data_IF_899578853573
#
_entry.id   IF_899578853573
#
_cell.length_a   1.000
_cell.length_b   1.000
_cell.length_c   1.000
_cell.angle_alpha   90.00
_cell.angle_beta   90.00
_cell.angle_gamma   90.00
#
_symmetry.space_group_name_H-M   'P 1'
#
loop_
_entity.id
_entity.type
_entity.pdbx_description
1 polymer ?
#
# COMPACT_ATOMS: atom_id res chain seq x y z
N UNK A 1 -14.71 -23.51 -8.02
CA UNK A 1 -13.08 -23.25 -8.63
C UNK A 1 -12.27 -22.23 -8.62
N UNK A 2 -12.75 -21.05 -7.86
CA UNK A 2 -12.19 -20.10 -7.93
C UNK A 2 -10.99 -19.92 -6.12
N UNK A 3 -12.39 -20.95 -4.80
CA UNK A 3 -11.15 -21.17 -3.63
C UNK A 3 -10.14 -22.36 -3.88
N UNK A 4 -10.32 -22.72 -4.93
CA UNK A 4 -8.70 -23.95 -4.96
C UNK A 4 -8.12 -22.78 -5.97
N UNK A 5 -8.21 -22.02 -6.54
CA UNK A 5 -6.95 -21.36 -7.55
C UNK A 5 -6.45 -19.87 -6.34
N UNK A 6 -7.39 -19.30 -5.54
CA UNK A 6 -6.74 -18.74 -4.54
C UNK A 6 -5.40 -19.59 -3.87
N UNK A 7 -6.41 -20.85 -2.88
CA UNK A 7 -5.11 -21.46 -2.36
C UNK A 7 -3.73 -21.80 -3.39
N UNK A 8 -4.01 -22.23 -4.30
CA UNK A 8 -2.74 -22.42 -5.39
C UNK A 8 -2.36 -21.52 -5.02
N UNK A 9 -2.66 -20.04 -5.64
CA UNK A 9 -2.02 -18.94 -5.33
C UNK A 9 -1.06 -18.52 -4.31
N UNK A 10 -1.51 -18.51 -2.96
CA UNK A 10 -0.62 -18.72 -1.76
C UNK A 10 0.52 -19.36 -1.88
N UNK A 11 0.25 -20.60 -2.28
CA UNK A 11 1.83 -21.43 -2.37
C UNK A 11 2.67 -21.19 -3.71
N UNK A 12 2.06 -20.57 -4.58
CA UNK A 12 2.88 -20.15 -6.02
C UNK A 12 3.46 -18.83 -5.95
N UNK A 13 2.58 -17.70 -4.88
CA UNK A 13 3.53 -16.69 -4.49
C UNK A 13 4.60 -16.56 -3.30
N UNK A 14 4.58 -17.70 -2.31
CA UNK A 14 5.08 -18.12 -1.62
C UNK A 14 6.50 -19.07 -2.15
N UNK A 15 6.26 -19.67 -3.41
CA UNK A 15 6.75 -20.29 -4.11
C UNK A 15 8.04 -19.02 -4.79
N UNK A 16 7.30 -18.12 -5.78
CA UNK A 16 7.84 -16.62 -6.05
C UNK A 16 9.06 -16.55 -4.94
N UNK A 17 8.56 -16.15 -3.43
CA UNK A 17 9.97 -15.63 -2.79
C UNK A 17 11.08 -16.17 -2.49
N UNK A 18 10.57 -17.72 -2.23
CA UNK A 18 11.73 -19.24 -2.19
C UNK A 18 12.57 -19.05 -3.13
N UNK A 19 12.38 -18.59 -4.44
CA UNK A 19 12.76 -18.61 -5.71
C UNK A 19 14.05 -17.05 -5.73
N UNK A 20 13.47 -16.32 -4.95
CA UNK A 20 14.37 -15.00 -4.52
C UNK A 20 15.10 -15.09 -3.68
N UNK A 21 14.88 -15.62 -2.81
CA UNK A 21 15.62 -15.79 -1.68
C UNK A 21 16.69 -16.17 -1.44
N UNK A 22 17.80 -15.03 -0.65
CA UNK A 22 19.42 -15.00 -0.89
C UNK A 22 19.94 -16.47 0.14
N UNK A 23 18.98 -16.97 0.74
CA UNK A 23 19.20 -17.87 1.65
C UNK A 23 18.29 -18.73 2.14
N UNK A 24 17.93 -19.63 1.01
CA UNK A 24 16.56 -20.57 1.66
C UNK A 24 16.62 -21.42 3.18
N UNK A 25 18.36 -21.78 3.54
CA UNK A 25 18.36 -22.63 4.43
C UNK A 25 18.37 -21.86 5.76
N UNK A 26 18.59 -20.52 5.66
CA UNK A 26 18.21 -19.69 7.19
C UNK A 26 16.65 -19.24 7.44
N UNK A 27 15.77 -19.56 6.75
CA UNK A 27 14.53 -19.33 6.31
C UNK A 27 14.36 -19.65 8.00
N UNK A 28 13.71 -18.53 8.66
CA UNK A 28 13.22 -18.88 10.59
C UNK A 28 11.62 -19.16 9.95
N UNK A 29 11.15 -20.75 10.00
CA UNK A 29 10.13 -21.00 9.74
C UNK A 29 8.95 -20.43 10.93
N UNK A 30 9.49 -20.26 11.98
CA UNK A 30 8.77 -19.61 13.24
C UNK A 30 8.23 -17.79 12.67
N UNK A 31 8.77 -17.30 12.18
CA UNK A 31 8.93 -15.71 11.54
C UNK A 31 7.74 -16.07 10.55
N UNK A 32 7.89 -16.76 9.57
CA UNK A 32 7.59 -17.15 8.63
C UNK A 32 5.92 -17.88 8.33
N UNK A 33 5.72 -18.68 9.26
CA UNK A 33 4.46 -19.63 9.59
C UNK A 33 3.87 -18.68 10.21
N UNK A 34 4.52 -17.61 11.70
CA UNK A 34 3.54 -16.69 12.52
C UNK A 34 2.70 -15.43 11.32
N UNK A 35 3.89 -14.70 10.42
CA UNK A 35 3.65 -13.93 10.08
C UNK A 35 2.50 -14.28 9.10
N UNK A 36 2.56 -15.24 7.93
CA UNK A 36 0.99 -15.85 7.48
C UNK A 36 0.24 -15.99 8.33
N UNK A 37 0.33 -16.84 9.64
CA UNK A 37 -0.84 -16.94 10.50
C UNK A 37 -1.65 -15.59 10.52
N UNK A 38 -1.08 -15.16 11.18
CA UNK A 38 -1.37 -13.35 11.84
C UNK A 38 -2.09 -13.05 10.59
N UNK A 39 -1.21 -12.57 9.06
CA UNK A 39 -2.03 -12.40 8.17
C UNK A 39 -3.51 -12.47 7.54
N UNK A 40 -3.59 -14.03 7.62
CA UNK A 40 -4.65 -15.38 7.12
C UNK A 40 -5.53 -14.81 8.49
N UNK A 41 -5.01 -14.48 9.56
CA UNK A 41 -6.05 -14.39 10.97
C UNK A 41 -6.51 -13.50 10.94
N UNK A 42 -6.47 -11.92 10.19
CA UNK A 42 -6.67 -10.38 9.89
C UNK A 42 -7.76 -10.31 9.09
N UNK A 43 -7.27 -11.28 7.70
CA UNK A 43 -8.67 -11.39 6.46
C UNK A 43 -9.32 -12.21 6.87
N UNK A 44 -9.31 -13.36 7.78
CA UNK A 44 -10.61 -14.22 8.34
C UNK A 44 -11.42 -13.61 8.65
N UNK A 45 -10.73 -12.88 9.80
CA UNK A 45 -11.91 -11.71 10.90
C UNK A 45 -12.15 -10.88 10.45
N UNK A 46 -11.81 -9.76 9.85
CA UNK A 46 -12.33 -8.97 8.75
C UNK A 46 -13.66 -9.02 7.92
N UNK A 47 -13.18 -9.94 7.03
CA UNK A 47 -14.18 -11.08 5.57
C UNK A 47 -14.67 -11.94 5.74
N UNK A 48 -14.46 -12.76 6.62
CA UNK A 48 -15.55 -13.93 6.83
C UNK A 48 -15.88 -13.95 8.22
N UNK A 49 -15.97 -13.63 9.70
CA UNK A 49 -16.24 -13.43 10.49
C UNK A 49 -17.22 -12.35 11.16
N UNK A 50 -18.47 -12.62 11.08
CA UNK A 50 -19.78 -11.16 11.12
C UNK A 50 -19.05 -10.59 12.28
N UNK A 51 -18.39 -10.70 13.53
CA UNK A 51 -18.43 -9.48 14.44
C UNK A 51 -16.80 -8.96 13.92
N UNK A 52 -15.86 -9.44 13.22
CA UNK A 52 -14.83 -9.25 12.37
C UNK A 52 -15.17 -7.98 11.41
N UNK A 53 -16.31 -8.46 10.45
CA UNK A 53 -16.78 -7.07 9.43
C UNK A 53 -16.90 -6.12 10.01
N UNK A 54 -18.41 -6.36 10.92
CA UNK A 54 -18.58 -5.30 11.93
C UNK A 54 -18.17 -4.21 12.13
N UNK A 55 -16.93 -4.57 12.88
CA UNK A 55 -15.66 -3.82 13.38
C UNK A 55 -15.09 -3.09 12.31
N UNK A 56 -14.71 -3.95 11.11
CA UNK A 56 -14.05 -3.08 10.35
C UNK A 56 -15.03 -2.08 9.54
N UNK A 57 -16.58 -2.28 9.61
CA UNK A 57 -17.40 -1.52 8.96
C UNK A 57 -17.34 -0.23 10.24
N UNK A 58 -17.15 -0.02 11.08
CA UNK A 58 -17.33 0.72 11.78
C UNK A 58 -16.55 1.55 11.96
N UNK A 59 -14.86 0.71 12.18
CA UNK A 59 -13.67 1.67 12.22
C UNK A 59 -13.83 2.53 10.59
N UNK A 60 -14.41 1.77 9.49
CA UNK A 60 -14.24 2.67 8.36
C UNK A 60 -15.67 3.92 8.31
N UNK A 61 -16.50 3.38 8.81
CA UNK A 61 -17.47 4.49 9.33
C UNK A 61 -16.75 5.50 9.98
N UNK A 62 -16.09 5.41 11.02
CA UNK A 62 -15.65 6.39 12.01
C UNK A 62 -14.05 7.20 11.00
N UNK A 63 -13.70 6.23 10.31
CA UNK A 63 -12.42 6.97 9.21
C UNK A 63 -13.22 8.05 8.12
N UNK A 64 -14.39 7.43 7.51
CA UNK A 64 -14.90 8.27 6.78
C UNK A 64 -16.03 9.89 7.31
N UNK A 65 -16.23 9.46 8.49
CA UNK A 65 -16.86 10.55 9.44
C UNK A 65 -15.35 11.69 9.83
N UNK A 66 -14.40 11.26 9.84
CA UNK A 66 -13.28 12.02 9.73
C UNK A 66 -12.82 12.65 8.22
N UNK A 67 -13.00 11.67 6.98
CA UNK A 67 -12.69 12.22 5.74
C UNK A 67 -13.34 13.50 5.57
N UNK A 68 -14.97 13.02 6.17
CA UNK A 68 -15.96 14.36 6.36
C UNK A 68 -16.00 15.79 6.75
N UNK A 69 -15.37 15.98 7.76
CA UNK A 69 -14.47 16.99 8.47
C UNK A 69 -13.96 18.05 7.50
N UNK A 70 -12.70 16.83 6.76
CA UNK A 70 -11.57 17.65 6.03
C UNK A 70 -12.44 18.16 4.50
N UNK A 71 -14.06 18.11 4.49
CA UNK A 71 -14.33 18.10 3.24
C UNK A 71 -15.01 19.51 3.72
N UNK A 72 -14.99 20.41 5.32
CA UNK A 72 -15.69 21.75 5.46
C UNK A 72 -14.39 22.19 5.49
N UNK A 73 -13.19 22.09 5.36
CA UNK A 73 -12.12 22.78 4.91
C UNK A 73 -11.79 23.08 3.61
N UNK A 74 -11.71 21.96 2.77
CA UNK A 74 -12.12 21.96 1.25
C UNK A 74 -12.62 22.60 1.02
N UNK A 75 -14.40 22.98 1.06
CA UNK A 75 -15.27 23.55 0.85
C UNK A 75 -15.10 25.02 1.27
N UNK A 76 -14.60 25.35 2.09
CA UNK A 76 -14.28 26.88 2.71
C UNK A 76 -13.06 27.46 1.51
N UNK A 77 -11.87 26.64 1.46
CA UNK A 77 -11.40 26.96 0.06
C UNK A 77 -11.20 28.02 -1.23
N UNK A 78 -12.39 26.15 -1.68
CA UNK A 78 -12.64 26.56 -3.05
C UNK A 78 -13.81 26.27 -3.32
N UNK A 79 -14.79 26.49 -2.12
CA UNK A 79 -15.99 27.39 -2.59
C UNK A 79 -16.92 26.45 -3.65
N UNK A 80 -18.15 26.68 -4.73
CA UNK A 80 -18.20 26.45 -5.24
C UNK A 80 -17.86 25.14 -5.99
N UNK A 81 -16.71 25.24 -6.32
CA UNK A 81 -16.25 24.09 -6.84
C UNK A 81 -15.86 22.82 -6.17
N UNK A 82 -16.69 22.77 -4.81
CA UNK A 82 -16.76 21.25 -4.28
C UNK A 82 -18.08 21.17 -4.39
N UNK A 83 -18.87 21.72 -5.14
CA UNK A 83 -20.38 21.59 -4.85
C UNK A 83 -21.21 20.73 -6.43
N UNK A 84 -21.13 19.08 -5.37
CA UNK A 84 -21.77 17.99 -6.44
C UNK A 84 -22.74 18.72 -7.55
N UNK A 85 -24.12 19.32 -7.48
CA UNK A 85 -24.85 20.32 -7.67
C UNK A 85 -24.33 21.12 -9.41
N UNK A 86 -23.24 21.85 -8.93
CA UNK A 86 -22.00 22.10 -10.21
C UNK A 86 -21.75 21.32 -11.49
N UNK A 87 -21.82 21.61 -12.25
CA UNK A 87 -21.32 20.75 -13.59
C UNK A 87 -20.11 21.03 -14.43
N UNK A 88 -18.98 20.96 -13.29
CA UNK A 88 -18.10 21.37 -13.27
C UNK A 88 -17.42 19.54 -13.13
N UNK A 89 -18.25 18.79 -12.65
CA UNK A 89 -17.85 16.95 -12.45
C UNK A 89 -16.80 16.79 -11.74
N UNK A 90 -16.13 15.74 -11.83
CA UNK A 90 -15.48 15.45 -10.70
C UNK A 90 -13.68 15.89 -10.98
N UNK A 91 -13.13 17.15 -10.19
CA UNK A 91 -12.45 17.97 -10.47
C UNK A 91 -11.03 16.98 -9.29
N UNK A 92 -10.01 15.91 -9.88
CA UNK A 92 -9.07 15.28 -8.90
C UNK A 92 -8.42 15.98 -7.51
N UNK A 93 -7.85 17.16 -8.27
CA UNK A 93 -7.10 18.04 -8.00
C UNK A 93 -7.77 18.72 -6.55
N UNK A 94 -8.75 19.04 -6.57
CA UNK A 94 -10.06 19.66 -5.49
C UNK A 94 -10.45 18.22 -4.37
N UNK A 95 -10.80 17.45 -5.11
CA UNK A 95 -11.51 16.55 -4.16
C UNK A 95 -11.02 15.31 -3.48
N UNK A 96 -9.65 14.91 -4.24
CA UNK A 96 -8.90 14.34 -3.66
C UNK A 96 -7.45 14.50 -3.02
N UNK A 97 -6.86 15.65 -3.73
CA UNK A 97 -5.31 16.07 -3.28
C UNK A 97 -5.35 16.79 -1.78
N UNK A 98 -6.63 17.74 -1.48
CA UNK A 98 -6.18 18.47 -0.03
C UNK A 98 -6.89 17.50 0.64
N UNK A 99 -7.37 16.66 0.75
CA UNK A 99 -7.98 15.80 1.84
C UNK A 99 -6.48 15.13 2.22
N UNK A 100 -5.15 14.72 1.66
CA UNK A 100 -4.09 14.28 2.16
C UNK A 100 -3.27 15.46 2.89
N UNK A 101 -3.71 16.53 2.86
CA UNK A 101 -3.30 17.85 3.54
C UNK A 101 -4.34 18.16 5.03
N UNK A 102 -5.35 17.67 4.83
CA UNK A 102 -5.84 17.49 6.08
C UNK A 102 -5.30 16.10 7.17
N UNK A 103 -5.12 14.69 6.49
CA UNK A 103 -4.71 13.30 7.18
C UNK A 103 -3.46 13.90 7.50
N UNK A 104 -2.26 14.17 6.60
CA UNK A 104 -1.31 14.68 7.34
C UNK A 104 -0.72 15.17 8.38
N UNK A 105 -1.80 16.70 8.80
CA UNK A 105 -1.95 17.70 9.92
C UNK A 105 -2.44 16.59 10.91
N UNK A 106 -3.54 16.12 10.58
CA UNK A 106 -4.38 15.36 11.66
C UNK A 106 -3.36 13.91 12.40
N UNK A 107 -2.69 13.49 11.61
CA UNK A 107 -1.59 12.07 11.80
C UNK A 107 -0.30 12.76 12.68
N UNK A 108 0.05 13.75 12.29
CA UNK A 108 1.14 15.13 12.55
C UNK A 108 0.42 15.66 14.31
N UNK A 109 -0.58 15.50 14.48
CA UNK A 109 -1.55 16.07 15.84
C UNK A 109 -1.16 14.86 16.80
N UNK A 110 -1.86 13.58 15.88
CA UNK A 110 -1.94 12.38 17.11
C UNK A 110 -0.85 12.20 17.60
N UNK A 111 0.93 12.01 16.04
CA UNK A 111 1.96 12.09 16.66
C UNK A 111 2.68 13.03 17.97
N UNK A 112 1.66 14.14 17.75
CA UNK A 112 2.24 15.41 18.70
C UNK A 112 1.68 14.83 20.44
N UNK A 113 0.37 14.38 20.16
CA UNK A 113 -0.16 14.06 21.76
C UNK A 113 0.05 12.57 21.76
N UNK A 114 0.95 11.95 21.53
CA UNK A 114 1.56 10.55 21.61
C UNK A 114 0.75 9.36 21.47
N UNK A 115 -0.30 9.44 20.75
CA UNK A 115 -1.28 8.59 20.31
C UNK A 115 -0.76 7.22 19.75
N UNK A 116 -0.16 7.62 18.44
CA UNK A 116 0.51 7.12 17.58
C UNK A 116 1.38 6.54 18.02
N UNK A 117 2.27 7.04 18.86
CA UNK A 117 3.18 5.82 19.78
C UNK A 117 2.92 4.50 20.31
N UNK A 118 1.78 5.16 21.24
CA UNK A 118 1.40 4.02 22.42
C UNK A 118 0.98 3.05 21.20
N UNK A 119 -0.14 3.46 20.18
CA UNK A 119 -0.81 2.34 18.86
C UNK A 119 0.68 1.38 18.67
N UNK A 120 1.55 2.62 17.71
CA UNK A 120 2.81 1.39 17.17
C UNK A 120 4.03 0.34 18.23
N UNK A 121 3.47 1.09 19.55
CA UNK A 121 4.18 -0.03 20.28
C UNK A 121 3.56 -1.14 20.92
N UNK A 122 2.29 -1.20 20.88
CA UNK A 122 1.26 -2.09 21.27
C UNK A 122 1.18 -2.93 19.98
N UNK A 123 1.45 -3.21 18.61
CA UNK A 123 0.99 -3.30 17.23
C UNK A 123 2.54 -4.14 17.01
N UNK A 124 3.80 -3.17 17.18
CA UNK A 124 5.26 -3.80 16.99
C UNK A 124 5.29 -4.58 18.45
N UNK A 125 5.20 -4.10 19.12
CA UNK A 125 5.91 -5.13 20.64
C UNK A 125 4.66 -6.46 20.05
N UNK A 126 3.90 -6.85 19.95
CA UNK A 126 2.60 -7.52 19.51
C UNK A 126 3.22 -8.35 18.23
N UNK A 127 3.72 -8.14 17.23
CA UNK A 127 4.37 -8.83 15.79
C UNK A 127 5.92 -9.32 16.53
N UNK A 128 6.69 -8.28 17.28
CA UNK A 128 7.75 -8.60 17.97
C UNK A 128 7.56 -9.89 18.71
N UNK A 129 6.87 -9.86 19.85
CA UNK A 129 6.97 -11.50 20.30
C UNK A 129 6.51 -12.73 20.12
N UNK A 130 5.69 -12.77 18.87
CA UNK A 130 4.97 -13.41 18.01
C UNK A 130 5.60 -13.85 17.26
N UNK A 131 6.65 -13.66 16.21
CA UNK A 131 7.13 -13.40 15.40
C UNK A 131 8.89 -13.85 15.30
N UNK A 132 9.17 -13.18 16.66
CA UNK A 132 10.30 -13.25 17.10
C UNK A 132 11.39 -12.36 16.28
N UNK A 133 10.83 -11.10 15.60
CA UNK A 133 11.39 -10.09 14.45
C UNK A 133 12.36 -9.14 15.79
N UNK A 134 12.80 -8.56 14.84
CA UNK A 134 13.25 -7.46 15.66
C UNK A 134 12.79 -6.00 16.36
N UNK A 135 13.20 -5.44 17.25
CA UNK A 135 12.18 -4.06 17.62
C UNK A 135 12.22 -3.52 16.81
N UNK A 136 13.29 -2.79 16.01
CA UNK A 136 13.32 -2.02 14.92
C UNK A 136 11.99 -2.18 13.86
N UNK A 137 12.85 -3.70 12.93
CA UNK A 137 11.48 -4.21 11.84
C UNK A 137 10.40 -4.29 12.20
N UNK A 138 9.85 -4.47 13.53
CA UNK A 138 8.63 -4.82 14.14
C UNK A 138 7.67 -3.67 14.26
N UNK A 139 8.56 -2.52 14.68
CA UNK A 139 8.06 -1.15 15.02
C UNK A 139 7.96 -0.63 13.86
N UNK A 140 8.46 -0.79 13.18
CA UNK A 140 8.29 0.23 11.31
C UNK A 140 7.02 -0.73 11.02
N UNK A 141 7.13 -1.60 11.05
CA UNK A 141 6.18 -2.75 9.90
C UNK A 141 4.82 -2.21 10.84
N UNK A 142 4.52 -1.72 12.11
CA UNK A 142 3.34 -1.67 12.76
C UNK A 142 3.29 0.25 12.17
N UNK A 143 4.39 0.82 12.31
CA UNK A 143 4.23 2.11 11.85
C UNK A 143 3.49 2.28 10.67
N UNK A 144 4.00 1.74 9.14
CA UNK A 144 3.57 1.37 8.19
C UNK A 144 2.24 1.14 8.29
N UNK A 145 1.29 0.74 9.04
CA UNK A 145 -0.38 0.71 8.64
C UNK A 145 -1.00 1.87 8.53
N UNK A 146 -0.04 2.76 9.22
CA UNK A 146 -1.05 4.36 9.44
C UNK A 146 -0.11 5.40 8.85
N UNK A 147 1.20 5.65 8.49
CA UNK A 147 2.11 6.43 7.73
C UNK A 147 2.75 5.83 6.50
N UNK A 148 3.49 6.58 5.59
CA UNK A 148 4.00 6.21 4.22
C UNK A 148 5.58 5.12 4.65
N UNK A 149 6.01 5.48 3.70
CA UNK A 149 7.59 4.58 3.23
C UNK A 149 8.70 5.40 4.15
N UNK A 150 8.49 6.83 3.79
CA UNK A 150 8.93 7.28 4.12
C UNK A 150 8.86 7.99 5.42
N UNK A 151 7.82 8.05 6.47
CA UNK A 151 7.91 8.56 8.07
C UNK A 151 7.63 7.23 8.57
N UNK A 152 7.34 6.03 8.90
CA UNK A 152 7.64 4.61 9.46
C UNK A 152 9.24 4.57 9.81
N UNK A 153 9.83 4.40 8.95
CA UNK A 153 11.51 4.39 9.26
C UNK A 153 12.25 5.48 10.21
N UNK A 154 11.28 6.58 10.31
CA UNK A 154 11.57 7.65 11.17
C UNK A 154 11.72 7.52 12.59
N UNK A 155 10.87 6.19 12.88
CA UNK A 155 10.69 5.44 13.99
C UNK A 155 11.74 4.66 14.57
N UNK A 156 12.37 4.22 13.59
CA UNK A 156 13.38 3.49 14.08
C UNK A 156 14.90 4.04 13.19
N UNK A 157 14.88 5.28 12.89
CA UNK A 157 16.07 6.29 12.50
C UNK A 157 17.49 5.88 13.53
N UNK A 158 17.23 5.57 14.78
CA UNK A 158 18.54 6.06 15.17
C UNK A 158 19.30 4.40 15.16
N UNK A 159 18.29 3.29 14.60
CA UNK A 159 18.64 1.94 14.33
C UNK A 159 19.52 1.47 13.18
N UNK A 160 18.54 2.22 11.79
CA UNK A 160 19.34 2.31 10.61
C UNK A 160 20.73 2.09 10.30
N UNK A 161 21.13 3.13 10.70
CA UNK A 161 22.41 2.73 10.23
C UNK A 161 23.63 1.87 10.94
N UNK A 162 23.30 1.09 11.55
CA UNK A 162 23.62 -0.11 12.20
C UNK A 162 22.83 -1.32 11.88
N UNK A 163 21.41 -1.02 11.54
CA UNK A 163 20.80 -2.53 11.28
C UNK A 163 21.55 -3.67 10.11
N UNK A 164 21.37 -4.61 10.53
CA UNK A 164 21.21 -5.81 9.33
C UNK A 164 21.19 -5.57 8.77
N UNK A 165 21.45 -6.28 7.35
CA UNK A 165 20.58 -6.55 5.79
C UNK A 165 19.32 -6.92 5.65
N UNK A 166 19.16 -7.88 6.99
CA UNK A 166 17.72 -8.48 6.80
C UNK A 166 16.77 -7.68 7.50
N UNK A 167 17.00 -6.97 8.28
CA UNK A 167 16.61 -5.88 9.19
C UNK A 167 16.02 -4.54 7.78
N UNK A 168 17.48 -4.06 7.51
CA UNK A 168 16.88 -2.97 6.52
C UNK A 168 16.36 -3.75 5.21
N UNK A 169 16.38 -4.18 4.91
CA UNK A 169 15.47 -4.91 3.79
C UNK A 169 14.07 -5.10 4.01
N UNK A 170 13.71 -5.58 5.64
CA UNK A 170 12.41 -5.45 6.46
C UNK A 170 11.74 -4.47 6.47
N UNK A 171 12.59 -3.10 7.26
CA UNK A 171 11.50 -1.71 6.92
C UNK A 171 11.45 -1.33 5.34
N UNK A 172 12.70 -1.25 4.28
CA UNK A 172 12.35 -1.07 2.94
C UNK A 172 10.70 -1.78 2.40
N UNK A 173 10.72 -3.46 2.59
CA UNK A 173 9.68 -4.12 2.34
C UNK A 173 8.03 -3.92 2.87
N UNK A 174 8.40 -3.23 4.12
CA UNK A 174 7.80 -2.75 5.18
C UNK A 174 6.57 -1.34 4.41
N UNK A 175 7.48 -0.68 4.01
CA UNK A 175 7.54 0.88 3.66
C UNK A 175 6.30 0.36 2.11
N UNK A 176 6.94 -0.47 1.22
CA UNK A 176 6.34 -0.01 -0.47
C UNK A 176 5.05 -1.15 0.06
N UNK A 177 5.03 -2.11 1.29
CA UNK A 177 3.91 -2.79 0.69
C UNK A 177 2.68 -2.33 1.50
N UNK A 178 2.77 -1.10 1.95
CA UNK A 178 1.75 -0.32 2.79
C UNK A 178 1.57 0.66 1.85
N UNK A 179 0.63 1.53 2.29
CA UNK A 179 -0.15 3.16 1.99
C UNK A 179 -0.11 3.67 3.12
N UNK A 180 0.28 5.16 2.98
CA UNK A 180 0.13 5.85 4.06
C UNK A 180 -1.49 6.29 4.28
N UNK A 181 -1.97 6.45 5.50
CA UNK A 181 -3.79 6.67 6.07
C UNK A 181 -3.76 8.16 5.01
N UNK A 182 -2.64 8.87 5.11
CA UNK A 182 -3.59 10.25 4.48
C UNK A 182 -3.97 9.92 2.86
N UNK A 183 -2.68 8.97 2.32
CA UNK A 183 -3.24 8.88 0.75
C UNK A 183 -4.32 7.53 0.79
N UNK A 184 -4.73 6.66 1.65
CA UNK A 184 -5.76 5.87 1.82
C UNK A 184 -7.10 6.69 1.88
N UNK A 185 -7.31 8.17 2.20
CA UNK A 185 -8.07 8.99 2.24
C UNK A 185 -8.21 9.63 0.62
N UNK A 186 -6.92 9.86 0.14
CA UNK A 186 -7.42 10.01 -1.19
C UNK A 186 -8.08 9.00 -2.49
N UNK A 187 -7.54 7.81 -2.06
CA UNK A 187 -8.42 6.58 -2.61
C UNK A 187 -9.70 6.54 -1.98
N UNK A 188 -10.13 6.28 -1.07
CA UNK A 188 -11.43 6.58 -1.02
C UNK A 188 -12.46 8.13 -1.50
N UNK A 189 -11.82 8.87 -1.57
CA UNK A 189 -12.29 10.42 -2.60
C UNK A 189 -12.80 9.73 -3.61
N UNK A 190 -11.64 8.27 -4.15
CA UNK A 190 -12.20 8.29 -5.71
C UNK A 190 -13.09 7.54 -5.55
N UNK A 191 -13.25 6.89 -4.91
CA UNK A 191 -14.90 5.96 -4.44
C UNK A 191 -14.31 4.32 -4.42
N UNK A 192 -12.96 4.05 -4.00
CA UNK A 192 -12.16 3.12 -3.48
C UNK A 192 -13.22 2.30 -2.01
N UNK A 193 -13.18 1.06 -2.41
CA UNK A 193 -13.84 0.87 -0.53
C UNK A 193 -13.04 0.94 0.17
N UNK A 194 -13.21 1.90 0.92
CA UNK A 194 -12.25 2.28 2.55
C UNK A 194 -12.29 0.95 3.61
N UNK A 195 -13.49 0.15 3.86
CA UNK A 195 -13.47 -0.87 4.24
C UNK A 195 -12.21 -1.93 4.11
N UNK A 196 -11.55 -2.02 2.46
CA UNK A 196 -10.78 -2.86 2.21
C UNK A 196 -9.33 -2.32 2.13
N UNK A 197 -9.34 -0.91 2.10
CA UNK A 197 -8.57 0.04 2.11
C UNK A 197 -7.56 -0.37 3.62
N UNK A 198 -8.60 -0.31 4.66
CA UNK A 198 -8.12 -0.03 6.34
C UNK A 198 -7.90 -1.72 6.15
N UNK A 199 -8.50 -3.12 5.43
CA UNK A 199 -7.70 -4.13 6.08
C UNK A 199 -6.82 -4.57 5.56
N UNK A 200 -6.59 -4.10 3.90
CA UNK A 200 -4.99 -4.33 3.26
C UNK A 200 -3.87 -3.38 4.35
N UNK A 201 -4.30 -2.29 5.26
CA UNK A 201 -3.40 -1.65 5.48
C UNK A 201 -2.97 -2.37 6.83
N UNK A 202 -3.74 -3.41 7.56
CA UNK A 202 -3.43 -3.87 8.53
C UNK A 202 -2.84 -4.90 7.87
N UNK A 203 -3.33 -5.93 6.94
CA UNK A 203 -2.73 -7.09 6.48
C UNK A 203 -1.35 -6.83 5.62
N UNK A 204 -0.98 -5.21 5.34
CA UNK A 204 0.51 -5.07 4.90
C UNK A 204 1.52 -5.65 6.25
N UNK A 205 1.55 -5.14 7.28
CA UNK A 205 2.34 -5.53 8.17
C UNK A 205 2.62 -6.82 8.17
N UNK A 206 2.23 -7.90 8.72
CA UNK A 206 2.67 -9.06 8.69
C UNK A 206 2.99 -9.38 7.16
N UNK A 207 2.32 -9.23 6.06
CA UNK A 207 2.33 -9.77 4.80
C UNK A 207 3.94 -9.22 4.13
N UNK A 208 4.53 -7.95 4.92
CA UNK A 208 5.76 -7.08 4.49
C UNK A 208 6.75 -8.24 5.13
N UNK A 209 6.77 -8.28 6.69
CA UNK A 209 7.59 -9.31 7.22
C UNK A 209 7.43 -10.43 6.70
N UNK A 210 6.15 -11.43 5.84
CA UNK A 210 6.42 -12.60 5.72
C UNK A 210 7.66 -12.93 4.48
N UNK A 211 7.58 -12.04 3.47
CA UNK A 211 8.01 -11.87 2.07
C UNK A 211 9.73 -11.29 2.36
N UNK A 212 9.50 -10.20 3.33
CA UNK A 212 10.97 -9.97 3.76
C UNK A 212 11.90 -10.36 4.36
N UNK A 213 11.85 -11.68 5.47
CA UNK A 213 12.05 -12.92 5.91
C UNK A 213 12.07 -13.99 5.36
N UNK A 214 11.26 -14.85 4.03
CA UNK A 214 11.56 -15.46 3.38
C UNK A 214 12.67 -14.99 2.32
N UNK A 215 12.93 -13.96 1.55
CA UNK A 215 13.35 -13.22 0.19
C UNK A 215 15.32 -12.70 1.17
N UNK A 216 15.03 -12.31 2.34
CA UNK A 216 16.51 -12.35 2.55
C UNK A 216 16.53 -12.08 4.46
N UNK A 217 16.85 -13.82 4.81
CA UNK A 217 16.41 -14.40 6.06
C UNK A 217 17.40 -13.57 6.81
N UNK A 218 17.22 -13.69 8.30
CA UNK A 218 17.92 -13.06 9.63
C UNK A 218 19.21 -14.03 9.57
N UNK A 219 20.13 -13.59 9.24
CA UNK A 219 21.39 -14.50 10.20
C UNK A 219 22.43 -14.05 10.40
N UNK A 220 22.38 -12.41 10.79
CA UNK A 220 23.13 -11.98 11.98
C UNK A 220 22.78 -11.72 12.94
N UNK A 221 22.88 -11.58 13.89
CA UNK A 221 22.05 -10.96 15.33
C UNK A 221 22.00 -9.12 15.43
N UNK A 222 20.64 -9.12 15.08
CA UNK A 222 20.56 -7.55 15.66
C UNK A 222 20.82 -6.90 17.08
N UNK A 223 21.72 -5.78 16.71
CA UNK A 223 21.34 -5.24 17.44
C UNK A 223 20.26 -4.26 18.50
N UNK A 224 19.44 -4.83 19.37
CA UNK A 224 18.53 -4.42 20.00
C UNK A 224 18.84 -3.31 21.41
N UNK A 225 20.45 -3.10 21.82
CA UNK A 225 20.71 -2.52 22.25
C UNK A 225 20.59 -0.60 22.66
N UNK A 226 20.17 -0.62 21.92
CA UNK A 226 19.74 0.80 21.57
C UNK A 226 18.48 1.47 22.23
N UNK A 227 18.69 2.17 23.01
CA UNK A 227 17.47 3.19 23.48
C UNK A 227 16.78 3.83 22.54
N UNK A 228 15.40 3.85 22.36
CA UNK A 228 14.78 4.60 20.97
C UNK A 228 15.65 6.27 21.59
N UNK A 229 15.93 6.81 20.96
CA UNK A 229 16.72 8.57 20.84
C UNK A 229 15.34 8.99 20.23
N UNK A 230 14.76 9.86 21.18
CA UNK A 230 13.71 10.71 21.07
C UNK A 230 14.37 12.45 20.20
N UNK A 231 15.04 11.76 19.45
CA UNK A 231 15.36 12.89 18.25
C UNK A 231 15.09 13.54 17.06
N UNK A 232 13.92 13.09 17.40
CA UNK A 232 13.18 13.82 15.90
C UNK A 232 12.48 15.24 16.90
N UNK A 233 13.02 16.09 16.28
CA UNK A 233 12.46 17.61 16.97
C UNK A 233 11.16 17.30 17.17
N UNK A 234 10.67 17.76 18.37
CA UNK A 234 9.30 17.48 19.06
C UNK A 234 8.53 19.46 18.46
N UNK A 235 7.41 19.32 17.50
CA UNK A 235 6.77 20.29 17.43
C UNK A 235 6.85 20.69 18.94
N UNK A 236 6.91 22.24 18.82
CA UNK A 236 6.27 23.16 20.50
C UNK A 236 4.77 23.10 21.30
N UNK A 237 4.33 22.79 20.51
CA UNK A 237 2.85 22.65 21.02
C UNK A 237 2.20 22.10 19.40
N UNK A 238 0.69 21.83 19.27
CA UNK A 238 -0.22 20.99 18.96
C UNK A 238 -0.46 21.87 17.76
N UNK A 239 -0.49 23.48 17.61
CA UNK A 239 -0.56 24.61 16.61
C UNK A 239 0.26 23.98 15.44
N UNK A 240 1.67 23.79 16.17
CA UNK A 240 2.71 24.05 15.24
C UNK A 240 2.97 22.48 14.63
N UNK A 241 2.92 21.16 16.05
CA UNK A 241 2.24 19.75 14.76
C UNK A 241 1.39 19.50 14.36
N UNK A 242 -0.03 20.34 13.77
CA UNK A 242 -0.75 20.85 12.58
C UNK A 242 -0.25 21.22 11.71
N UNK A 243 0.53 22.67 11.89
CA UNK A 243 0.82 23.47 10.60
C UNK A 243 2.04 22.31 9.80
N UNK A 244 2.72 22.09 10.72
CA UNK A 244 3.62 21.30 9.91
C UNK A 244 3.21 20.03 9.10
N UNK A 245 2.14 19.23 9.97
CA UNK A 245 1.57 18.01 9.00
C UNK A 245 0.83 18.77 7.64
N UNK A 246 0.17 19.76 7.97
CA UNK A 246 -0.34 20.61 7.16
C UNK A 246 0.71 20.65 5.74
N UNK A 247 2.04 21.08 6.17
CA UNK A 247 2.92 21.65 5.20
C UNK A 247 3.58 20.35 4.26
N UNK A 248 3.83 19.48 5.07
CA UNK A 248 4.20 18.47 4.57
C UNK A 248 2.98 17.18 3.97
N UNK A 249 1.43 17.51 4.09
CA UNK A 249 0.82 17.36 3.30
C UNK A 249 0.07 17.53 2.36
N UNK A 250 0.88 19.37 2.21
CA UNK A 250 0.63 20.11 0.78
C UNK A 250 2.11 19.68 -0.47
N UNK A 251 2.77 19.54 0.34
CA UNK A 251 4.22 18.97 -0.56
C UNK A 251 3.79 17.75 -1.27
N UNK A 252 3.29 16.66 -0.28
CA UNK A 252 3.06 15.25 -1.06
C UNK A 252 1.47 15.30 -1.97
N UNK A 253 0.57 16.37 -1.73
CA UNK A 253 -0.67 16.57 -2.80
C UNK A 253 0.14 17.25 -3.85
N UNK A 254 1.04 18.17 -3.87
CA UNK A 254 1.36 18.52 -4.93
C UNK A 254 2.38 17.40 -5.63
N UNK A 255 3.48 16.67 -5.24
CA UNK A 255 4.03 15.86 -5.71
C UNK A 255 3.19 14.77 -6.47
N UNK A 256 1.96 14.50 -6.03
CA UNK A 256 1.17 13.20 -6.47
C UNK A 256 1.03 14.20 -7.73
N UNK A 257 -0.03 15.26 -7.48
CA UNK A 257 -0.17 15.40 -8.90
C UNK A 257 0.45 16.27 -9.61
N UNK A 258 1.84 16.46 -9.41
CA UNK A 258 2.96 16.65 -10.47
C UNK A 258 3.10 15.32 -11.54
N UNK A 259 3.33 14.47 -10.47
CA UNK A 259 3.40 12.90 -10.83
C UNK A 259 2.53 12.42 -11.92
N UNK A 260 1.01 12.35 -11.74
CA UNK A 260 0.18 12.39 -12.44
C UNK A 260 -0.13 13.04 -13.52
N UNK A 261 0.14 13.90 -13.69
CA UNK A 261 0.56 14.73 -15.09
C UNK A 261 1.64 13.83 -15.86
N UNK A 262 2.39 14.20 -14.77
CA UNK A 262 3.65 13.26 -15.96
C UNK A 262 3.09 12.24 -16.90
N UNK A 263 2.74 11.18 -15.58
CA UNK A 263 2.99 10.04 -16.31
C UNK A 263 1.66 9.66 -17.13
N UNK A 264 0.99 10.20 -16.69
CA UNK A 264 -0.94 9.91 -17.55
C UNK A 264 -0.25 10.40 -18.76
N UNK A 265 0.30 11.81 -18.87
CA UNK A 265 0.86 12.24 -20.26
C UNK A 265 1.99 11.70 -20.97
N UNK A 266 2.63 11.04 -20.17
CA UNK A 266 3.67 9.73 -20.78
C UNK A 266 2.69 8.62 -21.26
N UNK A 267 2.19 7.91 -20.63
CA UNK A 267 1.25 7.00 -20.77
C UNK A 267 0.32 7.18 -21.95
N UNK A 268 -0.48 8.36 -22.63
CA UNK A 268 -0.95 8.92 -23.32
C UNK A 268 -0.20 8.90 -25.02
N UNK A 269 1.15 9.33 -24.51
CA UNK A 269 2.30 9.06 -25.80
C UNK A 269 2.53 7.76 -26.15
N UNK A 270 3.06 7.23 -25.07
CA UNK A 270 3.25 5.48 -25.18
C UNK A 270 2.17 4.87 -26.28
N UNK A 271 1.12 4.91 -26.18
CA UNK A 271 -0.55 4.78 -26.49
C UNK A 271 -0.70 5.02 -27.77
N UNK A 272 -0.06 6.17 -28.29
CA UNK A 272 -0.28 6.87 -29.35
C UNK A 272 0.53 6.15 -30.21
N UNK A 273 1.93 5.84 -29.75
CA UNK A 273 2.97 5.14 -30.12
C UNK A 273 2.81 3.77 -30.80
N UNK A 274 2.42 3.50 -29.35
CA UNK A 274 1.57 1.62 -29.45
C UNK A 274 0.47 1.70 -30.69
N UNK A 275 -0.32 2.31 -30.97
CA UNK A 275 -1.98 2.65 -31.46
C UNK A 275 -1.14 2.71 -33.23
N UNK A 276 -0.24 3.64 -33.26
CA UNK A 276 0.69 3.90 -34.47
C UNK A 276 1.29 2.59 -35.33
N UNK A 277 1.86 2.01 -34.49
CA UNK A 277 2.48 0.78 -34.73
C UNK A 277 1.48 -0.10 -34.80
N UNK A 278 0.47 -0.67 -33.90
CA UNK A 278 -0.47 -1.20 -33.77
C UNK A 278 -1.36 -1.94 -35.27
N UNK A 279 -1.72 -0.36 -35.92
CA UNK A 279 -2.63 -0.35 -36.99
C UNK A 279 -2.33 -1.34 -37.91
N UNK A 280 -0.84 -0.67 -38.60
CA UNK A 280 -1.08 -1.95 -39.73
C UNK A 280 -0.44 -3.32 -39.76
N UNK A 281 -0.67 -3.97 -37.98
CA UNK A 281 -1.33 -5.09 -38.16
C UNK A 281 -2.63 -5.92 -37.59
N UNK A 282 -3.69 -4.31 -37.91
CA UNK A 282 -4.84 -4.71 -37.42
C UNK A 282 -5.34 -4.99 -36.38
N UNK A 283 -4.36 -4.09 -35.27
CA UNK A 283 -4.23 -3.77 -33.88
C UNK A 283 -4.43 -2.06 -33.39
N UNK A 284 -5.15 -1.33 -34.11
CA UNK A 284 -5.40 -0.25 -33.73
C UNK A 284 -5.69 0.43 -32.40
N UNK A 285 -6.34 -0.39 -31.46
CA UNK A 285 -6.25 -0.51 -29.92
C UNK A 285 -5.19 -1.17 -28.96
N UNK A 286 -4.08 -1.26 -29.88
CA UNK A 286 -2.80 -1.72 -29.17
C UNK A 286 -2.40 -0.24 -28.32
N UNK A 287 -2.15 -0.78 -26.50
CA UNK A 287 -1.89 -0.08 -25.80
C UNK A 287 -1.05 -0.41 -24.57
N UNK A 288 -0.37 0.41 -23.80
CA UNK A 288 0.34 0.04 -22.83
C UNK A 288 -0.72 -0.77 -21.63
N UNK A 289 -1.80 -1.01 -21.03
CA UNK A 289 -2.73 -1.29 -20.53
C UNK A 289 -3.08 -2.61 -21.05
N UNK A 290 -3.51 -2.90 -22.48
CA UNK A 290 -3.64 -3.71 -23.42
C UNK A 290 -2.22 -5.22 -22.76
N UNK A 291 -0.99 -4.31 -22.70
CA UNK A 291 -0.17 -5.16 -23.07
C UNK A 291 -0.21 -5.55 -21.76
N UNK A 292 0.05 -4.59 -20.83
CA UNK A 292 0.24 -5.00 -19.16
C UNK A 292 -0.73 -6.17 -18.59
N UNK A 293 -1.93 -5.85 -19.34
CA UNK A 293 -3.22 -6.72 -19.02
C UNK A 293 -2.68 -8.64 -19.56
N UNK A 294 -2.14 -8.56 -20.88
CA UNK A 294 -1.87 -9.99 -21.72
C UNK A 294 -0.69 -10.60 -20.62
N UNK A 295 0.30 -9.46 -20.03
CA UNK A 295 1.42 -10.10 -19.59
C UNK A 295 0.59 -10.52 -18.04
N UNK A 296 -0.30 -9.79 -16.94
CA UNK A 296 -0.44 -9.80 -15.64
C UNK A 296 -1.70 -10.65 -15.73
N UNK A 297 -2.24 -11.09 -16.93
CA UNK A 297 -3.58 -11.86 -16.47
C UNK A 297 -3.47 -12.78 -16.14
N UNK A 298 -2.12 -13.65 -16.12
CA UNK A 298 -1.83 -15.33 -15.42
C UNK A 298 -2.35 -14.80 -13.83
N UNK A 299 -1.03 -13.92 -13.58
CA UNK A 299 -1.16 -13.48 -11.89
C UNK A 299 -2.09 -12.78 -11.24
N UNK A 300 -2.87 -11.76 -12.32
CA UNK A 300 -4.95 -11.64 -11.76
C UNK A 300 -5.34 -13.00 -11.72
N UNK A 301 -5.26 -13.93 -12.24
CA UNK A 301 -5.99 -14.84 -12.29
C UNK A 301 -5.93 -15.99 -10.90
N UNK A 302 -4.36 -16.13 -10.55
CA UNK A 302 -3.66 -16.84 -9.17
C UNK A 302 -4.38 -16.13 -8.33
N UNK A 303 -4.45 -14.65 -8.32
CA UNK A 303 -5.05 -14.04 -7.21
C UNK A 303 -6.42 -14.35 -6.66
N UNK A 304 -7.13 -15.13 -7.48
CA UNK A 304 -8.29 -15.54 -7.63
C UNK A 304 -9.47 -14.77 -8.55
N UNK A 305 -8.65 -13.82 -9.44
CA UNK A 305 -10.23 -13.09 -9.75
C UNK A 305 -10.41 -14.05 -11.53
N UNK A 306 -11.55 -13.82 -11.44
CA UNK A 306 -11.70 -14.96 -12.54
C UNK A 306 -11.29 -14.52 -14.24
N UNK A 307 -11.20 -15.81 -15.19
CA UNK A 307 -10.07 -15.49 -16.33
C UNK A 307 -10.69 -14.25 -17.11
N UNK A 308 -12.52 -14.43 -17.29
CA UNK A 308 -12.46 -13.23 -18.09
C UNK A 308 -12.12 -11.95 -17.62
N UNK A 309 -12.12 -11.94 -16.23
CA UNK A 309 -11.97 -10.04 -15.47
C UNK A 309 -10.43 -10.29 -15.20
N UNK A 310 -9.67 -11.42 -15.75
CA UNK A 310 -8.15 -11.20 -15.25
C UNK A 310 -7.32 -10.11 -15.81
N UNK A 311 -7.47 -10.09 -17.16
CA UNK A 311 -7.22 -9.91 -18.00
C UNK A 311 -7.02 -7.43 -17.56
N UNK A 312 -8.57 -7.18 -17.44
CA UNK A 312 -8.48 -5.63 -16.76
C UNK A 312 -8.41 -5.62 -15.11
N UNK A 313 -7.89 -6.58 -14.87
CA UNK A 313 -7.24 -6.97 -12.91
C UNK A 313 -5.09 -6.36 -13.60
N UNK A 314 -5.26 -7.09 -14.26
CA UNK A 314 -3.71 -7.55 -15.23
C UNK A 314 -3.53 -6.22 -15.16
N UNK A 315 -3.87 -5.34 -16.14
CA UNK A 315 -3.83 -3.85 -16.51
C UNK A 315 -3.28 -3.03 -15.29
N UNK A 316 -4.50 -2.99 -14.28
CA UNK A 316 -4.20 -2.07 -13.22
C UNK A 316 -3.33 -2.71 -12.28
N UNK A 317 -2.54 -4.13 -12.19
CA UNK A 317 -1.35 -4.33 -11.35
C UNK A 317 0.02 -4.21 -11.98
N UNK A 318 -0.08 -3.94 -13.32
CA UNK A 318 0.88 -3.86 -14.03
C UNK A 318 1.28 -2.23 -14.38
N UNK A 319 0.14 -1.38 -14.37
CA UNK A 319 0.01 -0.14 -14.02
C UNK A 319 0.78 0.62 -12.96
N UNK A 320 0.30 -0.23 -11.57
CA UNK A 320 0.70 0.17 -10.21
C UNK A 320 2.46 -0.21 -10.51
N UNK A 321 2.73 -1.51 -10.83
CA UNK A 321 4.32 -1.93 -10.88
C UNK A 321 4.73 -1.01 -11.72
N UNK A 322 4.40 -0.55 -12.88
CA UNK A 322 4.79 0.45 -13.70
C UNK A 322 5.27 1.64 -13.65
N UNK A 323 4.15 2.00 -12.92
CA UNK A 323 4.39 3.41 -12.88
C UNK A 323 3.99 4.08 -11.16
N UNK A 324 2.48 3.71 -10.37
CA UNK A 324 2.94 3.82 -9.41
C UNK A 324 0.86 3.16 -9.12
N UNK A 325 0.82 3.40 -7.60
CA UNK A 325 -0.65 3.03 -7.26
C UNK A 325 -2.22 4.02 -7.64
N UNK A 326 -1.47 5.09 -7.84
CA UNK A 326 -2.37 6.15 -7.99
C UNK A 326 -2.79 5.90 -9.27
N UNK A 327 -2.02 5.75 -10.26
CA UNK A 327 -2.11 5.26 -11.50
C UNK A 327 -3.06 4.24 -11.71
N UNK A 328 -2.92 2.94 -11.17
CA UNK A 328 -3.70 2.01 -11.15
C UNK A 328 -5.17 1.94 -10.41
N UNK A 329 -5.18 3.04 -9.44
CA UNK A 329 -6.32 3.23 -8.78
C UNK A 329 -7.61 4.31 -9.47
N UNK A 330 -6.41 5.21 -10.57
CA UNK A 330 -7.38 5.83 -11.56
C UNK A 330 -7.76 5.45 -12.47
N UNK A 331 -7.59 3.88 -12.99
CA UNK A 331 -8.05 3.23 -14.23
C UNK A 331 -8.94 2.34 -13.36
N UNK A 332 -8.85 1.63 -11.77
CA UNK A 332 -9.81 1.50 -11.28
C UNK A 332 -11.04 1.92 -10.85
N UNK A 333 -11.09 3.24 -10.84
CA UNK A 333 -12.14 4.17 -10.46
C UNK A 333 -13.68 3.96 -11.61
N UNK A 334 -12.69 3.91 -12.79
CA UNK A 334 -13.86 4.06 -13.87
C UNK A 334 -14.76 2.74 -13.97
N UNK A 335 -14.27 1.57 -13.04
CA UNK A 335 -15.35 0.45 -12.71
C UNK A 335 -16.04 0.75 -11.57
N UNK A 336 -15.68 1.25 -11.03
CA UNK A 336 -16.17 1.87 -9.89
C UNK A 336 -17.81 3.16 -10.03
N UNK A 337 -17.21 3.29 -11.02
CA UNK A 337 -18.75 4.10 -11.18
C UNK A 337 -19.99 3.87 -11.84
N UNK A 338 -20.84 4.22 -11.06
CA UNK A 338 -23.04 3.53 -11.39
C UNK A 338 -23.03 3.41 -12.01
N UNK A 339 -22.68 4.54 -13.49
CA UNK A 339 -23.08 4.30 -15.01
C UNK A 339 -22.27 3.86 -16.17
N UNK A 340 -21.21 2.64 -15.24
CA UNK A 340 -20.54 2.30 -16.52
C UNK A 340 -20.72 0.98 -16.86
N UNK A 341 -20.32 0.95 -17.79
CA UNK A 341 -20.73 -0.25 -19.21
C UNK A 341 -19.84 -1.50 -18.76
N UNK A 342 -19.08 -1.39 -18.41
CA UNK A 342 -18.06 -2.42 -17.50
C UNK A 342 -17.91 -3.11 -16.70
N UNK A 343 -18.12 -4.25 -16.19
CA UNK A 343 -18.77 -5.10 -15.33
C UNK A 343 -17.34 -5.57 -14.58
N UNK A 344 -17.15 -5.39 -13.46
CA UNK A 344 -15.97 -6.37 -12.65
C UNK A 344 -17.20 -7.08 -11.49
N UNK A 345 -16.87 -8.14 -11.16
CA UNK A 345 -17.58 -8.59 -9.91
C UNK A 345 -17.27 -8.10 -8.63
N UNK A 346 -17.88 -7.49 -7.86
CA UNK A 346 -17.84 -7.47 -6.25
C UNK A 346 -16.59 -7.98 -5.93
N UNK A 347 -16.58 -9.03 -6.22
CA UNK A 347 -15.39 -10.00 -5.52
C UNK A 347 -13.74 -9.39 -6.11
N UNK A 348 -14.00 -9.21 -7.64
CA UNK A 348 -12.56 -8.45 -8.02
C UNK A 348 -12.38 -7.39 -8.07
N UNK A 349 -13.58 -6.54 -7.61
CA UNK A 349 -13.27 -5.17 -6.89
C UNK A 349 -12.47 -5.43 -5.72
N UNK A 350 -13.35 -5.82 -4.89
CA UNK A 350 -12.50 -5.95 -3.26
C UNK A 350 -10.72 -6.90 -3.96
N UNK A 351 -10.84 -7.81 -4.39
CA UNK A 351 -9.26 -8.19 -4.81
C UNK A 351 -8.44 -7.40 -5.67
N UNK A 352 -9.06 -6.33 -6.17
CA UNK A 352 -8.02 -5.58 -7.04
C UNK A 352 -8.00 -4.31 -6.06
N UNK A 353 -8.76 -3.94 -4.87
CA UNK A 353 -8.65 -2.85 -3.97
C UNK A 353 -7.11 -3.37 -3.10
N UNK A 354 -7.51 -4.57 -3.09
CA UNK A 354 -5.80 -5.03 -2.03
C UNK A 354 -4.64 -5.34 -2.75
N UNK A 355 -4.63 -5.81 -4.01
CA UNK A 355 -3.63 -5.59 -4.81
C UNK A 355 -3.02 -4.37 -5.23
N UNK A 356 -3.42 -3.53 -5.29
CA UNK A 356 -3.07 -1.95 -5.27
C UNK A 356 -2.60 -1.23 -4.18
N UNK A 357 -3.36 -1.95 -3.30
CA UNK A 357 -2.99 -1.23 -1.53
C UNK A 357 -1.82 -1.21 -1.30
N UNK A 358 -1.05 -0.77 -1.77
CA UNK A 358 0.50 -0.79 -1.02
C UNK A 358 2.11 0.03 -2.70
N UNK A 359 3.04 1.02 -2.20
CA UNK A 359 3.90 1.89 -2.68
C UNK A 359 5.30 1.02 -3.20
N UNK A 360 4.43 -0.34 -3.43
CA UNK A 360 4.88 -1.75 -4.46
C UNK A 360 5.26 -1.47 -6.18
N UNK A 361 6.14 -0.07 -6.68
CA UNK A 361 6.46 0.37 -7.99
C UNK A 361 7.66 0.80 -8.08
N UNK A 362 8.67 0.94 -9.23
CA UNK A 362 9.76 1.30 -9.45
C UNK A 362 10.28 2.72 -8.97
N UNK A 363 8.96 3.40 -8.94
CA UNK A 363 9.18 5.21 -8.75
C UNK A 363 9.91 5.20 -6.73
N UNK A 364 9.32 4.17 -6.07
CA UNK A 364 9.66 4.11 -4.71
C UNK A 364 11.31 3.82 -4.48
N UNK A 365 11.65 3.20 -5.43
CA UNK A 365 13.45 2.67 -5.20
C UNK A 365 13.73 4.02 -4.93
N UNK A 366 13.56 5.32 -5.79
CA UNK A 366 13.94 6.13 -5.64
C UNK A 366 13.52 7.43 -4.52
N UNK A 367 12.41 7.18 -3.66
CA UNK A 367 11.70 7.38 -2.62
C UNK A 367 12.55 6.66 -1.56
N UNK A 368 12.69 5.50 -1.96
CA UNK A 368 13.58 4.59 -0.83
C UNK A 368 15.11 5.46 -0.69
N UNK A 369 15.76 5.25 -1.82
CA UNK A 369 17.15 5.88 -1.72
C UNK A 369 16.59 7.37 -1.19
N UNK A 370 16.00 8.23 -1.66
CA UNK A 370 16.18 9.76 -0.95
C UNK A 370 16.23 9.53 0.58
N UNK A 371 14.77 8.82 1.05
CA UNK A 371 14.34 8.86 2.17
C UNK A 371 15.24 8.07 3.29
N UNK A 372 15.23 6.76 3.19
CA UNK A 372 16.32 6.07 4.05
C UNK A 372 17.87 6.62 4.20
N UNK A 373 18.31 6.56 2.64
CA UNK A 373 19.80 7.36 2.48
C UNK A 373 19.88 9.20 2.94
N UNK A 374 19.03 9.41 3.37
CA UNK A 374 19.40 10.88 4.12
C UNK A 374 19.61 10.62 5.46
N UNK A 375 17.90 9.23 5.94
CA UNK A 375 18.16 9.09 7.53
C UNK A 375 19.78 8.27 7.60
N UNK A 376 20.26 7.53 6.90
CA UNK A 376 21.43 6.79 6.90
C UNK A 376 22.17 7.08 6.29
N UNK A 377 23.23 7.73 5.11
CA UNK A 377 23.76 8.02 4.44
C UNK A 377 24.96 7.16 3.71
N UNK A 378 25.41 6.29 5.34
CA UNK A 378 26.24 4.70 4.95
C UNK A 378 25.38 3.79 4.32
N UNK A 379 24.25 3.81 4.36
CA UNK A 379 23.31 2.70 4.28
C UNK A 379 23.06 2.99 2.75
N UNK A 380 23.09 4.36 1.94
CA UNK A 380 22.45 4.55 0.84
C UNK A 380 22.39 3.24 -0.54
N UNK A 381 24.36 2.96 -0.35
CA UNK A 381 24.17 2.02 -1.77
C UNK A 381 23.43 0.63 -1.35
N UNK A 382 23.22 0.53 -0.25
CA UNK A 382 22.83 -1.08 0.32
C UNK A 382 21.10 -1.01 0.19
N UNK A 383 20.09 0.18 0.38
CA UNK A 383 19.21 0.73 -0.23
C UNK A 383 19.08 0.41 -1.35
N UNK A 384 20.18 1.22 -2.36
CA UNK A 384 19.98 1.14 -4.22
C UNK A 384 19.99 -0.18 -4.40
N UNK A 385 21.15 -0.95 -3.89
CA UNK A 385 21.01 -2.57 -4.65
C UNK A 385 19.99 -3.38 -3.96
N UNK A 386 18.90 -3.48 -2.63
CA UNK A 386 17.85 -4.14 -2.08
C UNK A 386 16.91 -3.44 -3.01
N UNK A 387 16.89 -2.68 -3.32
CA UNK A 387 15.58 -1.83 -4.05
C UNK A 387 14.77 -2.57 -4.85
N UNK A 388 15.08 -2.79 -5.76
CA UNK A 388 14.26 -3.59 -6.26
C UNK A 388 13.68 -4.75 -6.30
N UNK A 389 14.40 -6.11 -5.30
CA UNK A 389 13.99 -6.82 -4.33
C UNK A 389 13.29 -6.70 -3.88
N UNK A 390 12.94 -5.18 -2.77
CA UNK A 390 12.12 -5.00 -1.80
C UNK A 390 10.82 -4.64 -2.39
N UNK A 391 10.59 -3.97 -3.87
CA UNK A 391 9.14 -3.84 -4.59
C UNK A 391 8.71 -5.14 -5.28
N UNK A 392 9.72 -6.03 -5.24
CA UNK A 392 9.09 -7.97 -5.29
C UNK A 392 8.70 -7.96 -4.47
N UNK A 393 9.24 -7.82 -3.28
CA UNK A 393 8.79 -7.82 -2.43
C UNK A 393 7.42 -7.65 -1.33
N UNK A 394 7.45 -6.49 -1.81
CA UNK A 394 6.18 -5.44 -1.15
C UNK A 394 4.91 -6.01 -2.32
N UNK A 395 5.08 -6.48 -3.64
CA UNK A 395 4.41 -6.78 -4.45
C UNK A 395 3.62 -7.94 -4.45
N UNK A 396 4.84 -8.88 -3.87
CA UNK A 396 3.93 -10.12 -2.98
C UNK A 396 3.44 -10.26 -2.00
N UNK A 397 3.42 -9.53 -0.94
CA UNK A 397 2.61 -8.84 -0.04
C UNK A 397 1.59 -8.24 -0.44
N UNK A 398 1.57 -7.75 -1.46
CA UNK A 398 -0.55 -7.03 -1.91
C UNK A 398 -0.80 -7.74 -2.24
N UNK A 399 -0.04 -8.92 -3.01
CA UNK A 399 -0.55 -10.20 -3.70
C UNK A 399 -1.32 -11.26 -2.87
N UNK A 400 -0.38 -11.14 -2.01
CA UNK A 400 -1.16 -12.32 -0.98
C UNK A 400 -2.36 -11.78 0.13
N UNK A 401 -2.18 -10.32 0.55
CA UNK A 401 -3.18 -9.49 0.76
C UNK A 401 -4.59 -10.31 0.00
N UNK A 402 -4.31 -9.65 -1.20
CA UNK A 402 -5.33 -9.83 -2.14
C UNK A 402 -5.62 -11.39 -2.27
N UNK A 403 -5.02 -12.29 -2.42
CA UNK A 403 -5.44 -13.53 -2.44
C UNK A 403 -6.44 -13.81 -1.25
N UNK A 404 -5.84 -13.30 -0.32
CA UNK A 404 -6.26 -14.09 0.98
C UNK A 404 -7.55 -13.60 1.27
N UNK A 405 -7.78 -12.20 0.95
CA UNK A 405 -9.17 -11.49 0.53
C UNK A 405 -10.27 -12.25 -0.26
N UNK A 406 -9.65 -12.16 -1.63
CA UNK A 406 -10.33 -13.65 -2.58
C UNK A 406 -10.95 -14.56 -2.12
N UNK A 407 -10.18 -15.46 -1.60
CA UNK A 407 -10.64 -16.43 -0.39
C UNK A 407 -11.61 -16.54 0.70
N UNK A 408 -11.54 -15.84 1.79
CA UNK A 408 -12.39 -15.23 2.19
C UNK A 408 -14.09 -14.88 1.95
N UNK A 409 -13.82 -13.83 1.22
CA UNK A 409 -15.14 -13.85 0.50
C UNK A 409 -15.57 -14.31 -0.18
N UNK A 410 -14.78 -14.98 -1.28
CA UNK A 410 -15.58 -16.47 -1.88
C UNK A 410 -15.81 -17.36 -1.13
N UNK A 411 -15.65 -17.41 0.25
CA UNK A 411 -15.76 -18.50 1.16
C UNK A 411 -17.71 -17.65 1.92
N UNK A 412 -17.26 -16.39 1.82
CA UNK A 412 -18.42 -15.70 2.85
C UNK A 412 -19.67 -15.58 2.05
N UNK A 413 -19.42 -15.29 0.24
CA UNK A 413 -20.38 -14.89 -0.29
C UNK A 413 -21.20 -13.97 -0.52
N UNK A 414 -20.31 -12.88 0.55
CA UNK A 414 -21.09 -12.20 1.24
C UNK A 414 -19.39 -10.62 1.07
N UNK A 415 -20.02 -9.68 0.43
CA UNK A 415 -18.83 -8.66 -0.10
C UNK A 415 -19.50 -7.14 0.86
N UNK A 416 -18.66 -6.53 1.40
CA UNK A 416 -19.06 -5.23 1.86
C UNK A 416 -19.09 -3.86 1.72
#
# INVERSE_FOLDING_TARGET
MDILISIIGIFVLLGIALLFSNNRRAINFRTVFGALTIQIAIGAFVLYVPAGRTALQAASDFVGKIISFGNEGISFVFGGLTDPSQSFGFIFAIKVLPVIIFFSALISLLYYIGVMQVIIKLIGGGLQKLLGTSKAESMSAAANIFVGQTEAPLIVKPFIGRMTQSELFAVMVGGVASIAGSVMAGYAGMGVPLPYLIAASFMAAPGGLLFAKIMFPQTEKPDDSLKESTDVEKPSNAIEALANGARDGMHLAMNVGAMLIAFVSVIALINWILSSFGTPFGQPDLTLQVILGWIFKPLAYLIGIPWEESAIAGQMIGLKLAVNEFVGYLEFAKYLQPDTTMVLSEKSKAIITFALCGFANFSSIAILIGGLGAMAPNRRSDVARLGLKAVVAGSLSNLMSATIAGLFIGLSGAVL
#
